data_IF_977947472161
#
_entry.id   IF_977947472161
#
_cell.length_a   1.000
_cell.length_b   1.000
_cell.length_c   1.000
_cell.angle_alpha   90.00
_cell.angle_beta   90.00
_cell.angle_gamma   90.00
#
_symmetry.space_group_name_H-M   'P 1'
#
loop_
_entity.id
_entity.type
_entity.pdbx_description
1 polymer ?
#
# COMPACT_ATOMS: atom_id res chain seq x y z
N UNK A 1 5.02 -59.88 -24.63
CA UNK A 1 6.38 -60.17 -24.40
C UNK A 1 7.10 -58.53 -24.16
N UNK A 2 7.21 -58.24 -22.52
CA UNK A 2 7.94 -56.39 -22.14
C UNK A 2 7.06 -55.38 -22.23
N UNK A 3 6.35 -55.00 -21.67
CA UNK A 3 6.36 -54.59 -20.41
C UNK A 3 7.61 -53.69 -20.06
N UNK A 4 8.35 -52.47 -19.90
CA UNK A 4 8.43 -51.86 -19.25
C UNK A 4 8.05 -50.29 -18.90
N UNK A 5 7.08 -50.36 -17.44
CA UNK A 5 7.16 -48.95 -16.44
C UNK A 5 8.63 -48.27 -16.37
N UNK A 6 8.16 -46.71 -16.45
CA UNK A 6 8.63 -45.78 -15.32
C UNK A 6 7.93 -44.75 -15.50
N UNK A 7 7.40 -44.55 -14.74
CA UNK A 7 7.38 -42.50 -14.24
C UNK A 7 7.43 -42.66 -12.69
N UNK A 8 8.29 -41.77 -12.45
CA UNK A 8 7.80 -40.64 -11.81
C UNK A 8 8.00 -39.12 -11.65
N UNK A 9 7.88 -38.00 -12.17
CA UNK A 9 7.82 -36.65 -12.14
C UNK A 9 7.25 -35.76 -12.30
N UNK A 10 6.05 -35.74 -12.06
CA UNK A 10 4.69 -34.93 -12.41
C UNK A 10 4.37 -34.31 -11.11
N UNK A 11 5.00 -33.33 -10.37
CA UNK A 11 4.79 -32.28 -8.91
C UNK A 11 4.76 -31.30 -9.98
N UNK A 12 3.62 -30.35 -10.30
CA UNK A 12 3.52 -29.17 -9.63
C UNK A 12 2.36 -28.95 -9.89
N UNK A 13 1.54 -29.03 -8.49
CA UNK A 13 0.28 -28.53 -8.25
C UNK A 13 -0.79 -28.39 -9.16
N UNK A 14 -1.47 -28.64 -9.47
CA UNK A 14 -3.65 -28.19 -9.65
C UNK A 14 -3.69 -27.80 -8.32
N UNK A 15 -3.97 -26.28 -8.70
CA UNK A 15 -4.68 -25.21 -7.56
C UNK A 15 -5.78 -25.55 -8.34
N UNK A 16 -6.57 -26.43 -7.30
CA UNK A 16 -7.78 -26.53 -7.52
C UNK A 16 -8.62 -25.36 -6.17
N UNK A 17 -8.50 -24.33 -6.87
CA UNK A 17 -9.47 -23.70 -5.47
C UNK A 17 -10.60 -23.07 -6.07
N UNK A 18 -11.98 -23.68 -5.72
CA UNK A 18 -13.38 -23.63 -5.51
C UNK A 18 -13.98 -23.01 -4.58
N UNK A 19 -14.01 -21.54 -4.90
CA UNK A 19 -14.82 -20.54 -4.99
C UNK A 19 -14.25 -19.29 -3.65
N UNK A 20 -13.97 -18.35 -4.19
CA UNK A 20 -14.28 -16.92 -3.35
C UNK A 20 -14.12 -16.18 -4.96
N UNK A 21 -15.62 -15.73 -5.18
CA UNK A 21 -15.49 -14.78 -6.50
C UNK A 21 -14.61 -13.46 -6.19
N UNK A 22 -14.11 -13.25 -4.94
CA UNK A 22 -13.31 -11.93 -4.94
C UNK A 22 -11.97 -11.95 -5.49
N UNK A 23 -11.12 -10.98 -5.66
CA UNK A 23 -10.13 -11.04 -5.35
C UNK A 23 -9.40 -11.11 -3.91
N UNK A 24 -8.95 -12.13 -3.59
CA UNK A 24 -8.09 -12.19 -2.21
C UNK A 24 -6.72 -12.19 -2.92
N UNK A 25 -5.93 -10.92 -1.43
CA UNK A 25 -4.64 -11.02 -1.65
C UNK A 25 -3.87 -12.46 -1.36
N UNK A 26 -2.97 -12.89 -2.23
CA UNK A 26 -1.79 -14.14 -1.70
C UNK A 26 -1.38 -13.68 -0.99
N UNK A 27 -1.38 -14.48 0.25
CA UNK A 27 -0.59 -14.23 1.55
C UNK A 27 0.09 -15.29 2.23
N UNK A 28 1.01 -15.73 2.25
CA UNK A 28 2.10 -17.04 2.83
C UNK A 28 1.87 -17.21 4.65
N UNK A 29 1.53 -16.06 5.58
CA UNK A 29 1.49 -15.99 6.47
C UNK A 29 0.12 -15.50 6.90
N UNK A 30 -0.16 -15.35 8.35
CA UNK A 30 -0.71 -14.47 9.13
C UNK A 30 -1.22 -13.55 9.44
N UNK A 31 -2.08 -12.31 8.86
CA UNK A 31 -2.50 -10.96 8.90
C UNK A 31 -1.90 -10.99 10.47
N UNK A 32 -2.63 -11.76 11.70
CA UNK A 32 -2.38 -11.55 12.97
C UNK A 32 -1.17 -11.21 13.48
N UNK A 33 -0.58 -12.29 12.92
CA UNK A 33 0.52 -12.44 13.44
C UNK A 33 1.47 -11.17 13.16
N UNK A 34 1.69 -10.68 11.76
CA UNK A 34 2.27 -8.92 11.63
C UNK A 34 1.76 -8.08 12.59
N UNK A 35 0.16 -7.85 12.85
CA UNK A 35 -0.59 -6.69 13.83
C UNK A 35 0.10 -7.01 15.27
N UNK A 36 0.50 -8.68 15.52
CA UNK A 36 1.15 -8.76 17.37
C UNK A 36 2.54 -8.34 17.16
N UNK A 37 3.07 -8.48 16.00
CA UNK A 37 4.48 -8.28 15.47
C UNK A 37 4.60 -6.88 15.71
N UNK A 38 3.78 -6.02 15.19
CA UNK A 38 4.16 -4.24 14.96
C UNK A 38 3.55 -3.73 16.68
N UNK A 39 2.58 -4.37 17.48
CA UNK A 39 2.14 -3.81 18.83
C UNK A 39 3.18 -4.20 19.68
N UNK A 40 3.75 -5.34 19.42
CA UNK A 40 5.09 -5.73 20.32
C UNK A 40 6.65 -4.46 20.14
N UNK A 41 6.47 -4.33 18.68
CA UNK A 41 7.62 -3.32 18.16
C UNK A 41 6.94 -1.88 18.81
N UNK A 42 5.97 -1.97 18.72
CA UNK A 42 5.39 -0.30 19.39
C UNK A 42 5.29 0.19 20.68
N UNK A 43 4.89 -1.00 21.42
CA UNK A 43 5.16 -1.13 22.96
C UNK A 43 6.93 -0.94 23.22
N UNK A 44 8.06 -1.51 23.10
CA UNK A 44 9.59 -1.35 22.83
C UNK A 44 9.89 0.03 22.37
N UNK A 45 9.11 0.89 22.26
CA UNK A 45 9.15 2.54 21.00
C UNK A 45 9.84 3.05 22.08
N UNK A 46 9.08 3.07 23.39
CA UNK A 46 10.30 4.46 24.31
C UNK A 46 11.37 3.83 24.50
N UNK A 47 11.84 3.26 24.77
CA UNK A 47 13.36 2.17 24.75
C UNK A 47 14.27 2.69 23.57
N UNK A 48 13.67 2.02 22.65
CA UNK A 48 14.32 2.21 21.02
C UNK A 48 14.37 2.92 19.95
N UNK A 49 13.02 4.21 20.43
CA UNK A 49 13.35 5.20 19.12
C UNK A 49 14.61 5.86 19.10
N UNK A 50 15.68 5.93 19.94
CA UNK A 50 16.54 6.28 19.09
C UNK A 50 17.71 5.99 18.10
N UNK A 51 17.27 4.53 18.37
CA UNK A 51 18.12 3.65 17.07
C UNK A 51 17.58 3.66 15.54
N UNK A 52 18.14 4.06 14.94
CA UNK A 52 17.99 4.55 13.09
C UNK A 52 17.37 2.86 12.72
N UNK A 53 18.10 1.88 13.27
CA UNK A 53 17.50 0.48 12.30
C UNK A 53 15.98 0.00 13.03
N UNK A 54 15.75 0.61 14.14
CA UNK A 54 14.65 0.28 14.98
C UNK A 54 13.69 1.21 14.40
N UNK A 55 14.05 2.47 14.10
CA UNK A 55 13.55 3.44 13.12
C UNK A 55 12.86 2.97 12.08
N UNK A 56 13.37 2.49 11.73
CA UNK A 56 13.41 1.48 9.44
C UNK A 56 12.67 0.57 10.11
N UNK A 57 12.92 -0.47 10.63
CA UNK A 57 12.02 -1.69 10.99
C UNK A 57 10.84 -1.67 11.55
N UNK A 58 10.35 -0.28 12.21
CA UNK A 58 9.23 0.21 12.44
C UNK A 58 8.55 0.71 11.64
N UNK A 59 8.53 1.75 10.58
CA UNK A 59 8.18 2.10 9.80
C UNK A 59 7.57 0.92 8.78
N UNK A 60 8.57 0.19 8.25
CA UNK A 60 8.30 -0.99 7.44
C UNK A 60 7.32 -2.13 7.81
N UNK A 61 7.32 -2.23 9.21
CA UNK A 61 6.27 -3.41 10.07
C UNK A 61 5.33 -2.45 9.81
N UNK A 62 5.00 -1.25 10.56
CA UNK A 62 3.86 -0.39 10.38
C UNK A 62 3.32 -0.29 9.12
N UNK A 63 4.20 -0.29 7.78
CA UNK A 63 3.31 -0.35 6.79
C UNK A 63 2.83 -1.13 6.15
N UNK A 64 3.85 -2.52 6.60
CA UNK A 64 2.95 -3.99 6.24
C UNK A 64 1.29 -4.06 6.55
N UNK A 65 1.52 -4.11 7.83
CA UNK A 65 0.33 -3.63 8.76
C UNK A 65 -1.28 -2.59 8.10
N UNK A 66 -0.66 -1.57 8.17
CA UNK A 66 -1.50 -0.91 7.05
C UNK A 66 -2.36 -1.32 5.51
N UNK A 67 -0.94 -2.06 4.87
CA UNK A 67 -1.40 -2.54 3.60
C UNK A 67 -2.13 -3.76 3.87
N UNK A 68 -2.37 -4.32 4.94
CA UNK A 68 -3.03 -5.87 4.94
C UNK A 68 -4.28 -5.45 5.45
N UNK A 69 -4.46 -4.04 6.18
CA UNK A 69 -5.84 -3.53 6.24
C UNK A 69 -6.25 -3.05 4.96
N UNK A 70 -5.28 -2.83 3.98
CA UNK A 70 -5.74 -2.07 2.75
C UNK A 70 -6.38 -3.17 1.87
N UNK A 71 -5.90 -4.03 2.22
CA UNK A 71 -6.20 -5.17 0.47
C UNK A 71 -7.79 -5.52 1.76
N UNK A 72 -7.99 -6.16 3.44
CA UNK A 72 -9.00 -6.17 3.75
C UNK A 72 -10.38 -5.03 3.16
N UNK A 73 -9.79 -3.77 3.53
CA UNK A 73 -10.92 -3.00 2.82
C UNK A 73 -11.10 -2.56 1.58
N UNK A 74 -10.33 -3.22 0.64
CA UNK A 74 -10.76 -3.35 -0.82
C UNK A 74 -11.45 -4.45 -0.92
N UNK A 75 -11.18 -5.39 -0.54
CA UNK A 75 -12.37 -6.78 -0.18
C UNK A 75 -13.70 -6.28 0.34
N UNK A 76 -13.51 -5.26 1.31
CA UNK A 76 -15.10 -5.16 1.19
C UNK A 76 -15.98 -4.37 0.36
N UNK A 77 -14.82 -3.35 -0.02
CA UNK A 77 -15.57 -2.49 -1.51
C UNK A 77 -16.02 -3.43 -2.41
N UNK A 78 -15.37 -4.25 -3.17
CA UNK A 78 -15.92 -5.18 -3.71
C UNK A 78 -17.05 -6.00 -3.41
N UNK A 79 -17.25 -6.21 -1.91
CA UNK A 79 -18.62 -7.27 -1.79
C UNK A 79 -19.54 -5.89 -2.00
N UNK A 80 -19.22 -4.78 -1.23
CA UNK A 80 -19.96 -3.72 -1.91
C UNK A 80 -20.90 -3.36 -3.32
N UNK A 81 -19.52 -2.97 -3.90
CA UNK A 81 -19.95 -2.92 -5.31
C UNK A 81 -20.84 -4.22 -5.98
N UNK A 82 -20.50 -5.45 -5.99
CA UNK A 82 -21.83 -6.32 -6.06
C UNK A 82 -23.17 -6.39 -5.19
N UNK A 83 -23.28 -5.84 -4.40
CA UNK A 83 -24.09 -5.81 -3.53
C UNK A 83 -24.80 -5.03 -4.25
N UNK A 84 -24.39 -3.75 -5.00
CA UNK A 84 -25.02 -2.62 -5.37
C UNK A 84 -25.35 -1.67 -4.65
N UNK A 85 -24.60 -1.71 -3.32
CA UNK A 85 -24.71 -0.88 -1.69
C UNK A 85 -23.60 0.26 -2.12
N UNK A 86 -24.31 0.99 -2.93
CA UNK A 86 -23.33 2.49 -3.29
C UNK A 86 -22.87 3.36 -1.57
N UNK A 87 -23.49 2.93 -0.53
CA UNK A 87 -23.45 3.49 0.52
C UNK A 87 -21.94 2.86 1.11
N UNK A 88 -22.14 1.71 1.46
CA UNK A 88 -20.99 0.78 1.73
C UNK A 88 -19.63 0.72 0.69
N UNK A 89 -20.30 1.25 -0.77
CA UNK A 89 -19.17 1.54 -1.39
C UNK A 89 -18.09 2.36 -1.22
N UNK A 90 -19.27 3.49 -1.07
CA UNK A 90 -17.83 4.57 -0.69
C UNK A 90 -17.45 4.97 0.28
N UNK A 91 -18.00 4.12 1.92
CA UNK A 91 -17.25 4.35 3.00
C UNK A 91 -16.01 3.29 3.01
N UNK A 92 -15.93 1.79 1.89
CA UNK A 92 -15.00 1.45 1.86
C UNK A 92 -13.93 2.53 1.15
N UNK A 93 -14.45 2.58 0.11
CA UNK A 93 -13.53 3.83 -1.00
C UNK A 93 -12.60 4.83 -0.05
N UNK A 94 -13.37 5.76 0.57
CA UNK A 94 -12.73 6.76 1.38
C UNK A 94 -11.79 5.82 2.16
N UNK A 95 -12.13 4.93 2.36
CA UNK A 95 -11.18 4.30 4.02
C UNK A 95 -10.32 3.78 3.14
N UNK A 96 -10.12 3.57 2.04
CA UNK A 96 -8.74 2.74 1.47
C UNK A 96 -7.63 4.13 0.56
N UNK A 97 -8.84 4.88 0.42
CA UNK A 97 -7.93 6.33 0.38
C UNK A 97 -6.62 7.24 1.19
N UNK A 98 -7.85 6.75 2.43
CA UNK A 98 -7.07 7.04 3.56
C UNK A 98 -6.33 6.60 4.03
N UNK A 99 -6.24 4.96 3.95
CA UNK A 99 -4.84 4.39 4.41
C UNK A 99 -3.79 4.63 3.21
N UNK A 100 -3.97 4.69 2.05
CA UNK A 100 -2.73 5.47 0.93
C UNK A 100 -1.99 6.55 1.94
N UNK A 101 -2.79 7.50 1.95
CA UNK A 101 -2.57 8.74 2.83
C UNK A 101 -1.67 8.28 4.03
N UNK A 102 -2.15 7.58 4.76
CA UNK A 102 -1.64 7.50 5.84
C UNK A 102 -0.43 6.60 5.96
N UNK A 103 -0.02 6.28 5.24
CA UNK A 103 1.08 5.29 4.56
C UNK A 103 1.70 5.76 4.16
N UNK A 104 1.58 6.99 3.53
CA UNK A 104 2.36 8.21 2.80
C UNK A 104 3.06 8.79 3.73
N UNK A 105 2.28 9.30 4.85
CA UNK A 105 2.86 9.94 6.19
C UNK A 105 3.51 9.04 6.64
N UNK A 106 3.23 7.72 7.01
CA UNK A 106 4.44 7.24 7.56
C UNK A 106 5.59 6.73 6.59
N UNK A 107 5.85 7.02 5.95
CA UNK A 107 7.20 6.56 4.80
C UNK A 107 7.73 8.18 4.92
N UNK A 108 6.82 9.30 4.54
CA UNK A 108 7.67 10.42 4.77
C UNK A 108 8.65 10.41 6.43
N UNK A 109 8.60 9.79 7.29
CA UNK A 109 9.07 9.95 8.55
C UNK A 109 10.36 9.37 8.63
N UNK A 110 10.57 8.40 7.57
CA UNK A 110 12.18 7.91 7.22
C UNK A 110 13.07 8.40 6.03
N UNK A 111 14.29 8.78 5.55
CA UNK A 111 15.22 8.67 4.33
C UNK A 111 15.16 7.72 3.72
N UNK A 112 14.72 6.35 3.96
CA UNK A 112 14.92 5.56 3.27
C UNK A 112 13.85 4.70 2.19
N UNK A 113 12.33 6.03 2.76
CA UNK A 113 11.15 5.71 2.25
C UNK A 113 10.25 7.06 1.42
N UNK A 114 11.48 7.46 0.68
CA UNK A 114 11.37 8.96 0.05
C UNK A 114 11.73 8.97 -1.79
N UNK A 115 10.55 9.34 -2.43
CA UNK A 115 10.53 8.92 -3.49
C UNK A 115 11.66 10.23 -3.64
N UNK A 116 11.82 11.35 -3.71
CA UNK A 116 12.94 12.33 -3.92
C UNK A 116 13.95 11.53 -3.81
N UNK A 117 14.62 11.29 -2.88
CA UNK A 117 16.28 10.53 -2.82
C UNK A 117 16.27 9.90 -4.39
N UNK A 118 15.39 8.96 -4.89
CA UNK A 118 15.47 7.94 -5.91
C UNK A 118 15.85 9.11 -7.14
N UNK A 119 14.51 10.37 -7.41
CA UNK A 119 14.82 11.02 -8.45
C UNK A 119 15.98 11.70 -8.52
N UNK A 120 15.97 12.52 -7.44
CA UNK A 120 17.57 13.24 -7.37
C UNK A 120 18.76 12.44 -7.48
N UNK A 121 18.62 11.13 -7.11
CA UNK A 121 20.05 10.67 -7.16
C UNK A 121 20.17 10.09 -9.14
N UNK A 122 19.10 9.96 -9.33
CA UNK A 122 19.03 9.99 -11.08
C UNK A 122 19.33 11.00 -11.57
N UNK A 123 19.13 12.57 -11.20
CA UNK A 123 19.09 13.86 -11.92
C UNK A 123 20.85 13.75 -11.55
N UNK A 124 21.02 13.78 -10.61
CA UNK A 124 22.74 14.06 -10.72
C UNK A 124 24.03 13.08 -11.48
N UNK A 125 23.20 11.93 -12.34
CA UNK A 125 24.53 11.50 -13.05
C UNK A 125 24.16 12.05 -14.41
N UNK A 126 23.62 12.91 -14.78
CA UNK A 126 23.02 13.78 -16.04
C UNK A 126 24.48 14.86 -16.45
N UNK A 127 24.88 14.58 -17.49
CA UNK A 127 26.11 15.68 -17.88
C UNK A 127 25.68 17.44 -17.88
N UNK A 128 24.01 16.98 -18.89
CA UNK A 128 23.57 18.53 -19.03
C UNK A 128 21.88 18.50 -18.84
N UNK A 129 21.46 19.34 -18.80
CA UNK A 129 20.30 19.70 -18.45
C UNK A 129 18.88 18.77 -19.37
N UNK A 130 19.41 18.35 -20.25
CA UNK A 130 18.44 17.51 -21.28
C UNK A 130 18.14 16.26 -20.78
N UNK A 131 20.07 15.41 -20.61
CA UNK A 131 20.14 14.25 -19.61
C UNK A 131 19.40 14.02 -18.57
N UNK A 132 19.28 15.58 -17.77
CA UNK A 132 19.07 15.45 -16.24
C UNK A 132 17.38 15.46 -16.33
N UNK A 133 16.22 15.68 -17.77
CA UNK A 133 15.09 15.61 -17.43
C UNK A 133 15.05 14.17 -18.38
N UNK A 134 16.02 13.64 -18.86
CA UNK A 134 15.35 12.36 -19.51
C UNK A 134 15.63 11.16 -18.30
N UNK A 135 16.59 11.88 -17.48
CA UNK A 135 17.11 10.64 -16.24
C UNK A 135 15.41 10.49 -15.29
N UNK A 136 15.13 11.52 -14.97
CA UNK A 136 14.26 11.87 -14.35
C UNK A 136 12.89 11.25 -14.59
N UNK A 137 12.55 11.48 -15.91
CA UNK A 137 11.54 10.70 -16.44
C UNK A 137 12.14 9.20 -16.67
N UNK A 138 13.23 8.31 -16.64
CA UNK A 138 13.81 7.14 -16.82
C UNK A 138 13.29 6.96 -15.24
N UNK A 139 13.94 6.85 -14.33
CA UNK A 139 13.34 6.92 -12.55
C UNK A 139 12.45 6.81 -12.61
N UNK A 140 11.31 8.20 -12.73
CA UNK A 140 9.85 8.00 -13.06
C UNK A 140 9.65 6.67 -13.59
N UNK A 141 9.50 6.38 -15.28
CA UNK A 141 8.96 5.46 -15.60
C UNK A 141 9.22 3.63 -15.19
N UNK A 142 10.45 4.03 -14.56
CA UNK A 142 11.12 2.39 -13.98
C UNK A 142 10.40 2.34 -13.12
N UNK A 143 9.46 3.20 -11.53
CA UNK A 143 9.03 2.70 -10.45
C UNK A 143 7.55 2.60 -11.06
N UNK A 144 6.91 2.82 -11.89
CA UNK A 144 5.16 3.03 -12.55
C UNK A 144 5.05 2.17 -13.66
N UNK A 145 4.87 2.72 -14.79
CA UNK A 145 4.51 1.93 -16.40
C UNK A 145 5.79 1.54 -17.04
N UNK A 146 7.09 1.61 -16.70
CA UNK A 146 8.19 0.51 -17.43
C UNK A 146 8.78 0.62 -18.56
N UNK A 147 7.14 0.79 -19.88
CA UNK A 147 7.44 0.57 -21.11
C UNK A 147 6.32 1.60 -21.70
N UNK A 148 6.38 1.73 -22.73
CA UNK A 148 5.27 2.34 -23.66
C UNK A 148 3.87 1.82 -23.59
N UNK A 149 3.06 2.99 -23.97
CA UNK A 149 1.83 2.53 -23.18
C UNK A 149 0.58 3.21 -24.44
N UNK A 150 -0.44 2.94 -24.91
CA UNK A 150 -1.20 3.00 -25.71
C UNK A 150 -2.41 3.84 -24.66
N UNK A 151 -3.46 4.46 -25.29
CA UNK A 151 -4.49 5.41 -24.51
C UNK A 151 -5.39 4.89 -23.92
N UNK A 152 -5.37 3.07 -24.26
CA UNK A 152 -6.47 2.08 -23.53
C UNK A 152 -5.73 0.83 -23.11
N UNK A 153 -3.96 0.99 -23.19
CA UNK A 153 -3.75 -0.58 -22.26
C UNK A 153 -2.48 0.19 -22.04
N UNK A 154 -2.01 -0.33 -20.97
CA UNK A 154 -1.04 0.09 -19.96
C UNK A 154 0.04 -0.79 -20.64
N UNK A 155 0.88 -0.92 -20.12
CA UNK A 155 2.45 -1.22 -20.16
C UNK A 155 2.22 -2.76 -19.83
N UNK A 156 2.66 -3.77 -20.05
CA UNK A 156 2.18 -5.19 -19.38
C UNK A 156 3.56 -5.23 -18.31
N UNK A 157 4.28 -4.17 -18.15
CA UNK A 157 5.37 -4.42 -17.20
C UNK A 157 4.87 -3.33 -16.01
N UNK A 158 3.45 -2.51 -16.08
CA UNK A 158 2.92 -2.06 -15.44
C UNK A 158 3.14 -1.96 -14.02
N UNK A 159 3.58 -1.29 -13.06
CA UNK A 159 3.51 -1.60 -11.47
C UNK A 159 4.75 -2.84 -10.92
N UNK A 160 5.50 -3.32 -12.22
CA UNK A 160 6.37 -4.15 -11.71
C UNK A 160 7.18 -4.32 -10.64
N UNK A 161 8.23 -2.91 -11.06
CA UNK A 161 9.06 -2.57 -9.87
C UNK A 161 8.40 -1.38 -9.02
N UNK A 162 7.09 -1.45 -8.52
CA UNK A 162 6.37 -0.64 -7.80
C UNK A 162 6.89 -0.53 -6.55
N UNK A 163 7.15 1.02 -5.87
CA UNK A 163 7.80 1.23 -4.13
C UNK A 163 6.69 1.40 -3.48
N UNK A 164 6.79 1.09 -2.36
CA UNK A 164 6.44 1.90 -1.11
C UNK A 164 7.00 3.20 -0.82
N UNK A 165 7.05 4.30 -1.75
CA UNK A 165 7.29 5.89 -0.98
C UNK A 165 6.64 6.79 -1.17
N UNK A 166 6.92 7.75 0.04
CA UNK A 166 6.39 8.75 0.11
C UNK A 166 6.44 9.24 -1.14
N UNK A 167 5.46 10.10 -1.72
CA UNK A 167 5.06 11.60 -2.99
C UNK A 167 4.88 10.12 -3.98
N UNK A 168 5.20 9.06 -4.18
CA UNK A 168 4.63 8.17 -4.49
C UNK A 168 4.07 7.71 -4.48
N UNK A 169 2.69 7.43 -3.48
CA UNK A 169 1.60 6.82 -3.03
C UNK A 169 0.64 7.86 -3.50
N UNK A 170 1.23 9.01 -2.48
CA UNK A 170 0.14 10.22 -2.39
C UNK A 170 -0.12 10.68 -4.15
N UNK A 171 1.22 10.72 -4.82
CA UNK A 171 1.21 11.67 -6.19
C UNK A 171 0.68 11.27 -7.77
N UNK A 172 0.45 9.45 -7.26
CA UNK A 172 0.90 8.74 -8.19
C UNK A 172 -0.25 7.39 -8.00
N UNK A 173 -0.46 6.96 -6.74
CA UNK A 173 -1.38 5.54 -6.63
C UNK A 173 -2.59 6.28 -5.92
N UNK A 174 -2.70 7.21 -5.02
CA UNK A 174 -4.01 7.24 -4.47
C UNK A 174 -4.91 7.90 -5.94
N UNK A 175 -4.18 9.04 -7.12
CA UNK A 175 -5.45 9.25 -8.03
C UNK A 175 -5.63 8.42 -8.96
N UNK A 176 -5.03 7.34 -8.54
CA UNK A 176 -5.52 6.09 -9.81
C UNK A 176 -6.31 4.91 -8.64
N UNK A 177 -6.08 5.16 -7.43
CA UNK A 177 -7.44 4.71 -6.43
C UNK A 177 -8.71 5.28 -6.55
N UNK A 178 -8.46 6.84 -6.54
CA UNK A 178 -9.40 7.34 -6.20
C UNK A 178 -10.53 7.52 -7.85
N UNK A 179 -9.67 7.49 -8.88
CA UNK A 179 -10.83 7.46 -10.16
C UNK A 179 -11.17 6.14 -10.22
N UNK A 180 -10.77 4.84 -9.62
CA UNK A 180 -11.22 4.09 -9.61
C UNK A 180 -12.73 3.69 -9.08
N UNK A 181 -11.96 4.13 -7.91
CA UNK A 181 -13.56 4.11 -6.57
C UNK A 181 -14.72 4.82 -7.51
N UNK A 182 -14.06 6.14 -7.80
CA UNK A 182 -15.12 6.88 -8.67
C UNK A 182 -16.13 6.70 -9.63
N UNK A 183 -15.32 5.83 -10.59
CA UNK A 183 -15.81 5.01 -11.83
C UNK A 183 -16.83 4.02 -11.45
N UNK A 184 -16.47 2.99 -10.08
CA UNK A 184 -17.55 1.82 -9.79
C UNK A 184 -18.45 2.77 -8.90
N UNK A 185 -18.35 3.58 -8.43
CA UNK A 185 -19.64 4.66 -8.02
C UNK A 185 -20.69 5.16 -8.73
N UNK A 186 -20.11 5.88 -9.63
CA UNK A 186 -20.37 6.56 -10.89
C UNK A 186 -21.44 5.10 -11.21
N UNK A 187 -20.77 3.99 -11.67
CA UNK A 187 -21.84 2.92 -12.22
C UNK A 187 -23.03 2.25 -11.58
N UNK A 188 -22.79 2.43 -10.32
CA UNK A 188 -24.00 2.25 -9.24
C UNK A 188 -25.01 3.27 -9.43
N UNK A 189 -24.72 4.59 -9.65
CA UNK A 189 -25.73 5.49 -9.41
C UNK A 189 -26.57 6.07 -10.98
N UNK A 190 -25.87 5.11 -12.14
CA UNK A 190 -26.60 5.46 -13.26
C UNK A 190 -26.55 4.14 -13.70
N UNK A 191 -26.62 3.09 -12.72
CA UNK A 191 -27.28 1.74 -12.56
C UNK A 191 -26.60 1.10 -14.44
N UNK A 192 -25.28 1.27 -14.36
CA UNK A 192 -24.45 0.96 -15.90
C UNK A 192 -23.53 -0.17 -15.70
N UNK A 193 -22.90 -0.45 -16.06
CA UNK A 193 -21.72 -1.59 -16.47
C UNK A 193 -20.60 -0.26 -16.04
N UNK A 194 -19.62 -1.16 -15.24
CA UNK A 194 -18.61 -0.24 -15.26
C UNK A 194 -17.75 0.13 -16.61
N UNK A 195 -17.54 1.22 -16.88
CA UNK A 195 -16.56 1.50 -18.11
C UNK A 195 -15.35 1.43 -18.05
N UNK A 196 -14.79 0.19 -18.33
CA UNK A 196 -13.34 -0.31 -18.48
C UNK A 196 -12.05 0.52 -18.95
N UNK A 197 -12.84 0.90 -20.35
CA UNK A 197 -12.06 1.57 -21.71
C UNK A 197 -11.66 2.85 -20.81
N UNK A 198 -12.94 4.04 -20.91
CA UNK A 198 -13.41 5.07 -20.09
C UNK A 198 -11.91 5.45 -19.31
N UNK A 199 -12.32 4.14 -17.87
CA UNK A 199 -11.42 4.30 -16.66
C UNK A 199 -10.10 4.24 -16.87
N UNK A 200 -9.57 3.31 -17.83
CA UNK A 200 -8.63 2.97 -18.52
C UNK A 200 -7.62 4.48 -19.35
N UNK A 201 -8.16 4.59 -20.02
CA UNK A 201 -7.84 6.13 -20.76
C UNK A 201 -7.36 7.50 -19.94
N UNK A 202 -8.28 7.44 -18.61
CA UNK A 202 -8.17 8.38 -17.35
C UNK A 202 -6.74 8.34 -17.22
N UNK A 203 -6.69 7.20 -16.28
CA UNK A 203 -5.46 6.71 -15.31
C UNK A 203 -4.30 6.26 -16.17
N UNK A 204 -4.33 5.95 -17.23
CA UNK A 204 -3.26 6.02 -18.13
C UNK A 204 -2.45 7.47 -18.82
N UNK A 205 -3.12 7.97 -19.27
CA UNK A 205 -3.28 9.22 -19.40
C UNK A 205 -2.66 10.71 -18.06
N UNK A 206 -3.34 10.17 -17.11
CA UNK A 206 -2.71 10.88 -15.87
C UNK A 206 -1.30 9.80 -15.16
N UNK A 207 -0.57 8.64 -15.52
CA UNK A 207 0.49 8.35 -15.31
C UNK A 207 1.58 8.64 -16.06
N UNK A 208 1.37 8.80 -17.71
CA UNK A 208 1.87 9.21 -19.06
C UNK A 208 2.50 10.68 -18.50
N UNK A 209 1.80 11.55 -18.06
CA UNK A 209 1.75 12.73 -17.12
C UNK A 209 2.47 13.44 -15.87
N UNK A 210 2.03 11.94 -14.93
CA UNK A 210 3.23 12.23 -13.65
C UNK A 210 4.46 11.61 -14.26
N UNK A 211 4.69 11.06 -15.22
CA UNK A 211 5.83 10.25 -15.48
C UNK A 211 7.05 11.51 -16.33
N UNK A 212 6.53 12.23 -16.41
CA UNK A 212 6.61 13.69 -17.58
C UNK A 212 6.82 14.70 -16.68
N UNK A 213 6.11 14.77 -15.52
CA UNK A 213 6.44 16.38 -14.56
C UNK A 213 8.01 15.95 -14.02
N UNK A 214 8.11 17.16 -13.53
CA UNK A 214 9.17 17.59 -12.63
C UNK A 214 8.86 17.91 -11.64
N UNK A 215 7.56 17.70 -10.71
CA UNK A 215 7.52 18.10 -9.34
C UNK A 215 8.70 17.33 -8.55
N UNK A 216 9.36 18.59 -7.55
CA UNK A 216 10.48 18.50 -6.85
C UNK A 216 9.56 17.81 -5.50
N UNK A 217 10.19 16.19 -5.12
CA UNK A 217 10.37 15.66 -3.52
C UNK A 217 11.00 15.86 -2.83
N UNK A 218 10.32 15.41 -1.07
CA UNK A 218 11.50 15.46 -0.40
C UNK A 218 12.81 14.87 -0.42
N UNK A 219 14.14 15.13 -0.15
CA UNK A 219 15.06 14.32 0.16
C UNK A 219 15.49 14.06 1.42
N UNK A 220 14.79 14.56 2.48
CA UNK A 220 14.40 13.93 4.23
C UNK A 220 13.45 14.15 4.79
N UNK A 221 13.78 13.20 5.51
CA UNK A 221 12.53 12.80 6.20
C UNK A 221 11.86 13.76 6.61
N UNK A 222 10.15 13.49 7.76
CA UNK A 222 9.91 14.77 8.18
C UNK A 222 8.81 14.39 9.14
N UNK A 223 8.86 14.58 10.63
CA UNK A 223 7.89 13.69 11.52
C UNK A 223 8.64 12.64 12.46
N UNK A 224 7.81 12.31 13.58
CA UNK A 224 8.53 11.59 14.38
C UNK A 224 7.65 9.84 13.80
N UNK A 225 8.36 8.73 13.16
CA UNK A 225 7.49 7.85 13.24
C UNK A 225 7.50 6.80 13.85
N UNK A 226 7.91 6.91 15.22
CA UNK A 226 7.08 6.52 16.91
C UNK A 226 5.53 6.97 16.98
N UNK A 227 5.79 8.22 17.36
CA UNK A 227 3.86 8.83 17.31
C UNK A 227 3.23 8.37 15.94
N UNK A 228 3.67 8.74 14.72
CA UNK A 228 3.19 8.42 13.72
C UNK A 228 2.45 6.67 13.83
N UNK A 229 3.51 6.27 13.56
CA UNK A 229 3.07 4.87 13.63
C UNK A 229 1.99 4.04 14.83
N UNK A 230 2.07 4.54 16.27
CA UNK A 230 0.91 4.69 17.21
C UNK A 230 -0.05 5.33 16.86
N UNK A 231 0.01 6.38 16.50
CA UNK A 231 -1.36 7.21 15.38
C UNK A 231 -2.21 6.26 14.78
N UNK A 232 -1.36 5.87 13.82
CA UNK A 232 -1.72 4.81 13.08
C UNK A 232 -2.56 3.41 12.98
N UNK A 233 -1.58 3.01 14.42
CA UNK A 233 -1.87 1.28 14.33
C UNK A 233 -3.34 1.62 15.57
N UNK A 234 -3.22 2.49 16.80
CA UNK A 234 -4.24 2.12 18.19
C UNK A 234 -6.09 2.11 17.52
N UNK A 235 -6.09 3.22 17.13
CA UNK A 235 -7.95 3.74 16.62
C UNK A 235 -8.36 2.18 14.95
N UNK A 236 -6.79 1.68 14.84
CA UNK A 236 -7.72 0.67 13.38
C UNK A 236 -7.79 -1.10 14.37
N UNK A 237 -6.89 -0.79 15.17
CA UNK A 237 -6.75 -2.37 15.78
C UNK A 237 -6.63 -2.35 17.29
N UNK A 238 -6.78 -1.65 18.04
CA UNK A 238 -7.65 -1.30 19.51
C UNK A 238 -9.07 -0.92 19.45
N UNK A 239 -9.88 -2.07 19.74
CA UNK A 239 -11.23 -1.56 19.95
C UNK A 239 -10.94 -1.08 20.95
N UNK A 240 -11.77 0.12 21.67
CA UNK A 240 -11.92 1.01 23.06
C UNK A 240 -12.61 -0.13 23.74
N UNK A 241 -13.14 -1.91 23.99
CA UNK A 241 -12.80 -2.80 24.50
C UNK A 241 -12.04 -3.78 24.45
N UNK A 242 -10.94 -4.11 23.87
CA UNK A 242 -10.16 -5.31 24.03
C UNK A 242 -9.20 -5.27 25.23
N UNK A 243 -9.83 -5.44 25.99
CA UNK A 243 -9.46 -6.13 27.08
C UNK A 243 -8.32 -6.60 27.07
N UNK A 244 -7.39 -5.56 27.74
CA UNK A 244 -5.53 -6.12 28.01
C UNK A 244 -5.34 -7.96 28.53
N UNK A 245 -6.93 -9.07 28.55
CA UNK A 245 -6.34 -9.97 29.09
C UNK A 245 -6.10 -11.22 28.21
N UNK A 246 -5.95 -10.70 26.40
CA UNK A 246 -5.41 -11.42 25.86
C UNK A 246 -3.69 -11.60 25.67
N UNK A 247 -3.53 -10.85 26.28
CA UNK A 247 -1.80 -10.01 25.98
C UNK A 247 -1.20 -11.53 27.12
N UNK A 248 -0.05 -11.85 26.59
CA UNK A 248 1.05 -13.45 27.23
C UNK A 248 1.03 -11.96 28.77
N UNK A 249 1.53 -13.88 30.14
CA UNK A 249 0.90 -12.86 31.49
C UNK A 249 2.16 -11.94 32.11
N UNK A 250 2.99 -11.27 30.84
CA UNK A 250 4.49 -10.42 31.27
C UNK A 250 3.96 -8.87 31.55
N UNK A 251 2.78 -8.56 30.46
CA UNK A 251 2.56 -7.37 30.94
C UNK A 251 1.51 -6.72 32.26
N UNK A 252 2.12 -7.39 33.59
CA UNK A 252 0.69 -7.10 34.71
C UNK A 252 1.45 -6.26 35.26
N UNK A 253 2.29 -5.40 35.14
CA UNK A 253 2.80 -4.39 36.09
C UNK A 253 3.61 -3.17 35.44
N UNK A 254 2.57 -1.81 35.87
CA UNK A 254 2.76 -1.14 34.33
C UNK A 254 2.17 0.42 34.57
N UNK A 255 1.39 0.88 36.20
CA UNK A 255 0.18 1.97 35.99
C UNK A 255 -0.27 2.92 35.60
N UNK A 256 -1.49 2.90 34.64
CA UNK A 256 -1.77 3.89 34.14
C UNK A 256 -2.39 5.71 34.81
N UNK A 257 -1.33 6.21 34.21
CA UNK A 257 -1.65 7.47 34.37
C UNK A 257 -2.99 8.37 33.88
N UNK A 258 -4.29 8.39 34.89
CA UNK A 258 -4.99 8.62 34.66
C UNK A 258 -5.47 9.99 34.47
N UNK A 259 -5.74 10.42 33.38
CA UNK A 259 -6.45 12.17 33.13
C UNK A 259 -6.78 11.82 31.34
N UNK A 260 -8.00 11.54 30.83
CA UNK A 260 -9.32 12.78 30.93
C UNK A 260 -10.46 12.31 30.58
N UNK A 261 -11.26 12.16 31.47
CA UNK A 261 -12.54 12.74 31.13
C UNK A 261 -12.68 14.20 31.83
N UNK A 262 -13.45 14.75 30.93
CA UNK A 262 -14.13 16.02 31.06
C UNK A 262 -14.66 16.91 30.14
#
# INVERSE_FOLDING_TARGET
MHILLSSPGTRRFLFQDKSSDFPEAHLWYSTQEVVQALWLFLDAGNDLRGSLTYRYDLVDLTRQVLSKLANQVYRDAMIAFRRKDARALNLHGQKFLQIIKDIDVLLASDDNFLLGTWLESAKKLAADPSDMKLYEWNARTQVTMWYDTTTTNQSQLHDYANKFWSGLLEDYYLPRASTYFGHLTKSLEENKNFKLTEWRKEWIAFSNKWQADTKIYPVKAKGDALAIAKALFYPNYLPSHVCLKQLPPKCRTGMAPSWIYK
#
